data_IF_302035686744
#
_entry.id   IF_302035686744
#
_cell.length_a   1.000
_cell.length_b   1.000
_cell.length_c   1.000
_cell.angle_alpha   90.00
_cell.angle_beta   90.00
_cell.angle_gamma   90.00
#
_symmetry.space_group_name_H-M   'P 1'
#
loop_
_entity.id
_entity.type
_entity.pdbx_description
1 polymer ?
#
# COMPACT_ATOMS: atom_id res chain seq x y z
N UNK A 1 -14.07 -4.62 3.74
CA UNK A 1 -13.68 -3.84 5.13
C UNK A 1 -12.07 -3.58 4.78
N UNK A 2 -12.03 -2.53 5.18
CA UNK A 2 -10.31 -1.64 5.52
C UNK A 2 -9.79 -2.45 6.86
N UNK A 3 -8.64 -3.32 6.66
CA UNK A 3 -8.10 -3.79 8.03
C UNK A 3 -7.86 -2.58 8.62
N UNK A 4 -7.93 -2.69 10.00
CA UNK A 4 -7.78 -1.72 11.30
C UNK A 4 -6.49 -2.01 11.53
N UNK A 5 -5.59 -3.07 11.36
CA UNK A 5 -3.93 -3.12 11.12
C UNK A 5 -3.64 -2.06 9.72
N UNK A 6 -3.86 -1.88 9.23
CA UNK A 6 -3.21 -1.68 8.09
C UNK A 6 -3.51 0.31 8.29
N UNK A 7 -4.63 0.62 8.76
CA UNK A 7 -4.80 1.97 8.82
C UNK A 7 -4.23 2.16 10.10
N UNK A 8 -3.92 1.34 11.29
CA UNK A 8 -2.97 2.06 12.17
C UNK A 8 -1.38 1.98 11.54
N UNK A 9 -0.77 1.29 10.73
CA UNK A 9 -0.02 1.95 10.17
C UNK A 9 0.39 3.18 9.43
N UNK A 10 -0.92 3.06 8.72
CA UNK A 10 -1.39 4.68 7.79
C UNK A 10 -1.14 5.69 8.89
N UNK A 11 -1.79 5.47 10.15
CA UNK A 11 -1.80 6.52 11.29
C UNK A 11 -0.76 6.77 11.78
N UNK A 12 0.26 6.14 11.61
CA UNK A 12 1.37 6.39 12.68
C UNK A 12 2.47 7.19 11.61
N UNK A 13 2.28 7.17 10.23
CA UNK A 13 2.80 8.00 9.67
C UNK A 13 3.62 7.42 8.20
N UNK A 14 3.77 7.99 7.66
CA UNK A 14 4.48 7.59 5.92
C UNK A 14 5.99 6.49 6.37
N UNK A 15 7.19 6.66 7.57
CA UNK A 15 7.88 6.23 7.40
C UNK A 15 7.16 4.65 8.30
N UNK A 16 6.34 4.98 9.42
CA UNK A 16 6.07 3.47 9.87
C UNK A 16 5.44 2.93 8.46
N UNK A 17 4.38 3.27 7.89
CA UNK A 17 3.86 2.68 6.64
C UNK A 17 4.59 1.75 6.06
N UNK A 18 5.68 2.52 5.34
CA UNK A 18 6.78 2.55 4.87
C UNK A 18 7.59 0.65 5.51
N UNK A 19 7.73 1.11 6.56
CA UNK A 19 8.51 -0.31 7.42
C UNK A 19 7.91 -1.03 8.04
N UNK A 20 6.30 -1.27 7.89
CA UNK A 20 5.66 -2.39 7.68
C UNK A 20 5.26 -2.93 6.33
N UNK A 21 5.34 -2.03 5.27
CA UNK A 21 5.52 -2.58 3.70
C UNK A 21 6.93 -3.51 2.98
N UNK A 22 8.11 -2.57 3.71
CA UNK A 22 8.89 -3.40 3.60
C UNK A 22 9.20 -5.06 4.37
N UNK A 23 8.77 -5.09 5.82
CA UNK A 23 8.79 -6.54 6.31
C UNK A 23 7.71 -7.20 5.81
N UNK A 24 6.53 -6.79 4.82
CA UNK A 24 5.17 -7.75 4.99
C UNK A 24 5.33 -6.87 3.06
N UNK A 25 5.89 -7.52 2.12
CA UNK A 25 5.92 -7.73 0.90
C UNK A 25 4.98 -8.36 0.01
N UNK A 26 4.59 -9.42 0.94
CA UNK A 26 3.99 -10.66 0.34
C UNK A 26 2.23 -9.58 0.66
N UNK A 27 2.22 -9.04 1.48
CA UNK A 27 0.77 -8.92 2.06
C UNK A 27 -0.04 -7.47 1.76
N UNK A 28 -0.84 -7.55 0.78
CA UNK A 28 -1.47 -6.30 0.38
C UNK A 28 -2.58 -5.76 0.97
N UNK A 29 -2.25 -4.67 1.52
CA UNK A 29 -3.01 -3.91 2.49
C UNK A 29 -4.23 -3.50 1.67
N UNK A 30 -5.50 -4.19 2.36
CA UNK A 30 -6.63 -3.94 2.29
C UNK A 30 -6.63 -2.55 3.40
N UNK A 31 -7.66 -1.43 2.50
CA UNK A 31 -7.92 0.23 3.07
C UNK A 31 -9.46 -0.37 1.93
N UNK A 32 -10.43 -1.25 1.97
CA UNK A 32 -11.52 -1.01 1.13
C UNK A 32 -12.53 -0.38 1.75
N UNK A 33 -13.08 0.78 1.81
CA UNK A 33 -14.35 1.10 2.01
C UNK A 33 -13.25 2.03 3.35
N UNK A 34 -12.39 2.58 3.39
CA UNK A 34 -11.42 3.36 4.06
C UNK A 34 -11.82 5.00 4.09
N UNK A 35 -12.07 5.60 5.09
CA UNK A 35 -12.70 7.30 5.42
C UNK A 35 -11.28 7.15 5.15
N UNK A 36 -10.24 7.94 4.73
CA UNK A 36 -8.98 8.56 4.09
C UNK A 36 -9.42 9.91 3.72
N UNK A 37 -10.93 10.41 3.87
CA UNK A 37 -11.18 11.77 3.56
C UNK A 37 -10.08 12.81 4.07
N UNK A 38 -9.78 14.17 3.75
CA UNK A 38 -8.84 15.13 4.18
C UNK A 38 -7.19 14.68 4.87
N UNK A 39 -6.88 13.47 4.62
CA UNK A 39 -5.43 12.98 5.01
C UNK A 39 -4.52 13.59 4.11
N UNK A 40 -3.35 13.88 4.48
CA UNK A 40 -2.14 14.31 4.05
C UNK A 40 -1.46 13.01 3.49
N UNK A 41 -1.37 12.22 2.55
CA UNK A 41 -1.05 10.98 2.15
C UNK A 41 0.19 11.02 0.64
N UNK A 42 0.54 12.51 0.60
CA UNK A 42 1.80 12.83 0.30
C UNK A 42 2.96 12.03 0.03
N UNK A 43 3.34 11.30 -0.78
CA UNK A 43 4.62 10.38 -0.73
C UNK A 43 4.50 8.80 0.07
N UNK A 44 3.51 9.01 0.41
CA UNK A 44 3.03 7.45 0.65
C UNK A 44 3.42 6.57 -0.53
N UNK A 45 3.96 5.38 -0.19
CA UNK A 45 3.92 4.21 -0.63
C UNK A 45 2.76 2.95 -1.02
N UNK A 46 1.54 3.76 -1.76
CA UNK A 46 0.41 3.05 -1.61
C UNK A 46 0.05 1.83 -2.57
N UNK A 47 1.32 1.38 -2.98
CA UNK A 47 1.14 0.07 -3.75
C UNK A 47 1.02 -1.09 -3.78
N UNK A 48 0.14 -1.16 -4.75
CA UNK A 48 -0.78 -2.33 -4.74
C UNK A 48 -1.74 -2.60 -3.63
N UNK A 49 -2.64 -1.17 -2.85
CA UNK A 49 -3.74 -0.74 -1.66
C UNK A 49 -4.98 -1.33 -2.35
N UNK A 50 -5.77 -2.24 -2.09
CA UNK A 50 -6.68 -2.17 -1.91
C UNK A 50 -7.37 -0.71 -1.43
N UNK A 51 -8.24 0.11 -2.53
CA UNK A 51 -8.43 1.71 -2.14
C UNK A 51 -10.01 1.46 -2.78
N UNK A 52 -10.86 -0.01 -2.96
CA UNK A 52 -11.72 0.00 -3.47
C UNK A 52 -12.92 0.17 -2.41
N UNK A 53 -13.63 1.83 -3.04
CA UNK A 53 -14.64 2.27 -2.29
C UNK A 53 -14.41 3.29 -0.94
N UNK A 54 -12.80 3.39 -1.62
CA UNK A 54 -12.53 4.20 0.03
C UNK A 54 -12.46 5.81 -0.40
N UNK A 55 -13.25 6.17 0.53
CA UNK A 55 -13.15 8.21 0.67
C UNK A 55 -11.68 8.56 0.63
N UNK A 56 -11.75 8.94 -0.41
CA UNK A 56 -10.54 9.79 -0.85
C UNK A 56 -10.56 11.20 -1.20
N UNK A 57 -12.05 11.94 -0.82
CA UNK A 57 -12.23 13.10 -0.96
C UNK A 57 -11.34 14.04 -0.11
N UNK A 58 -10.40 14.93 -0.72
CA UNK A 58 -9.94 16.12 -0.40
C UNK A 58 -8.34 15.44 0.02
N UNK A 59 -8.30 14.36 -0.60
CA UNK A 59 -6.69 13.62 0.18
C UNK A 59 -5.90 13.88 -0.69
N UNK A 60 -4.81 14.54 -0.02
CA UNK A 60 -3.21 14.58 -0.56
C UNK A 60 -2.51 13.58 -1.25
N UNK A 61 -2.64 13.12 -2.39
CA UNK A 61 -1.77 12.12 -3.04
C UNK A 61 -0.55 12.31 -3.67
N UNK A 62 -0.21 13.52 -3.17
CA UNK A 62 1.11 14.00 -4.50
C UNK A 62 1.98 13.45 -4.35
N UNK A 63 2.89 13.04 -5.66
CA UNK A 63 3.44 11.98 -5.07
C UNK A 63 3.81 10.59 -4.34
N UNK A 64 2.14 10.21 -4.13
CA UNK A 64 2.59 9.06 -3.40
C UNK A 64 2.36 8.35 -4.81
N UNK A 65 2.86 7.17 -4.50
CA UNK A 65 2.88 5.70 -4.98
C UNK A 65 1.88 5.03 -4.52
N UNK A 66 1.05 4.84 -6.12
CA UNK A 66 -0.39 3.86 -6.64
C UNK A 66 -0.22 2.89 -7.45
N UNK A 67 1.20 2.70 -7.87
CA UNK A 67 1.53 1.42 -8.86
C UNK A 67 1.03 0.16 -8.54
N UNK A 68 -0.10 -0.20 -9.44
CA UNK A 68 -0.67 -1.74 -8.98
C UNK A 68 0.89 -2.60 -9.00
N UNK A 69 0.97 -3.06 -7.92
CA UNK A 69 2.31 -3.54 -8.10
C UNK A 69 2.02 -5.34 -8.86
N UNK A 70 1.75 -4.98 -9.94
CA UNK A 70 1.42 -6.21 -10.83
C UNK A 70 2.74 -6.42 -11.89
N UNK A 71 3.57 -5.59 -11.46
CA UNK A 71 4.54 -6.08 -12.44
C UNK A 71 5.57 -7.29 -11.87
N UNK A 72 4.99 -8.44 -12.68
CA UNK A 72 5.56 -9.66 -12.93
C UNK A 72 7.02 -9.48 -12.16
N UNK A 73 6.89 -10.36 -10.74
CA UNK A 73 8.19 -11.15 -10.78
C UNK A 73 8.19 -12.79 -11.67
N UNK A 74 7.89 -12.63 -13.27
CA UNK A 74 8.68 -13.38 -14.33
C UNK A 74 9.76 -13.49 -14.47
N UNK A 75 10.14 -15.08 -14.47
CA UNK A 75 11.22 -15.59 -14.47
C UNK A 75 12.24 -15.30 -13.51
N UNK A 76 12.50 -15.66 -12.28
CA UNK A 76 13.94 -16.21 -11.83
C UNK A 76 14.20 -17.46 -11.34
N UNK A 77 13.37 -18.59 -11.75
CA UNK A 77 13.29 -20.10 -10.72
C UNK A 77 14.32 -20.40 -12.01
N UNK A 78 16.02 -19.94 -11.60
CA UNK A 78 17.15 -20.75 -12.27
C UNK A 78 16.55 -21.72 -11.18
N UNK A 79 15.93 -22.87 -12.11
CA UNK A 79 17.05 -24.66 -11.51
C UNK A 79 18.32 -24.54 -11.52
N UNK A 80 18.69 -24.89 -10.31
CA UNK A 80 18.52 -26.11 -9.90
C UNK A 80 19.71 -26.88 -11.27
N UNK A 81 21.03 -26.95 -10.58
CA UNK A 81 21.91 -28.18 -10.73
C UNK A 81 22.59 -27.97 -12.41
N UNK A 82 23.61 -28.69 -12.46
CA UNK A 82 24.95 -28.69 -13.04
C UNK A 82 25.76 -27.18 -14.05
#
# INVERSE_FOLDING_TARGET
>A
MANPEHLRFLSKGAIAWLYWRNQNPQIVPDLSGANLQNLNLQRYNLSGVNLQSANLNRTRLSHADLSYGGFTRSLGAIGGAE
#
